data_IF_450474007805
#
_entry.id   IF_450474007805
#
_cell.length_a   1.000
_cell.length_b   1.000
_cell.length_c   1.000
_cell.angle_alpha   90.00
_cell.angle_beta   90.00
_cell.angle_gamma   90.00
#
_symmetry.space_group_name_H-M   'P 1'
#
loop_
_entity.id
_entity.type
_entity.pdbx_description
1 polymer ?
#
# COMPACT_ATOMS: atom_id res chain seq x y z
N UNK A 1 6.97 -10.53 25.40
CA UNK A 1 6.04 -10.04 24.41
C UNK A 1 6.36 -10.35 22.98
N UNK A 2 5.61 -11.78 23.11
CA UNK A 2 6.46 -12.85 21.47
C UNK A 2 5.68 -11.79 19.91
N UNK A 3 7.01 -11.90 19.45
CA UNK A 3 6.61 -12.28 18.18
C UNK A 3 5.89 -13.43 17.64
N UNK A 4 4.89 -13.32 17.07
CA UNK A 4 4.05 -14.74 16.54
C UNK A 4 4.08 -13.94 15.20
N UNK A 5 4.34 -14.54 13.73
CA UNK A 5 4.25 -15.21 12.53
C UNK A 5 3.69 -13.99 11.64
N UNK A 6 3.88 -13.13 10.84
CA UNK A 6 4.08 -13.75 9.26
C UNK A 6 2.81 -13.34 8.70
N UNK A 7 1.65 -13.13 9.55
CA UNK A 7 0.76 -11.98 8.41
C UNK A 7 0.93 -11.23 7.51
N UNK A 8 1.07 -10.95 6.33
CA UNK A 8 0.83 -9.76 5.68
C UNK A 8 -0.32 -8.56 6.21
N UNK A 9 -0.01 -8.21 6.94
CA UNK A 9 -1.42 -6.88 7.54
C UNK A 9 -1.41 -6.55 6.54
N UNK A 10 -2.65 -6.63 5.43
CA UNK A 10 -3.72 -6.20 4.64
C UNK A 10 -4.00 -5.03 4.79
N UNK A 11 -3.89 -4.33 5.95
CA UNK A 11 -4.42 -2.98 6.73
C UNK A 11 -2.97 -2.19 6.59
N UNK A 12 -1.77 -2.69 6.27
CA UNK A 12 -0.82 -1.79 6.04
C UNK A 12 0.15 -1.64 4.68
N UNK A 13 0.02 -0.41 4.55
CA UNK A 13 1.15 -0.11 3.15
C UNK A 13 2.29 -0.58 3.19
N UNK A 14 2.44 -1.93 2.05
CA UNK A 14 4.19 -2.17 2.17
C UNK A 14 4.91 -1.92 1.94
N UNK A 15 4.73 -0.24 1.07
CA UNK A 15 5.68 0.44 0.79
C UNK A 15 6.39 1.43 1.99
N UNK A 16 5.28 1.42 3.31
CA UNK A 16 5.91 2.51 4.11
C UNK A 16 5.51 1.78 5.74
N UNK A 17 4.89 0.83 5.89
CA UNK A 17 4.08 0.19 6.87
C UNK A 17 3.07 1.07 7.45
N UNK A 18 2.54 1.99 6.72
CA UNK A 18 1.50 2.64 7.85
C UNK A 18 0.45 2.12 6.95
N UNK A 19 -0.77 2.20 7.92
CA UNK A 19 -2.08 1.94 7.84
C UNK A 19 -2.51 2.69 5.97
N UNK A 20 -3.07 1.58 5.35
CA UNK A 20 -3.60 1.68 4.27
C UNK A 20 -5.10 2.32 3.83
N UNK A 21 -5.95 2.03 4.68
CA UNK A 21 -7.16 2.32 5.25
C UNK A 21 -8.46 2.10 4.05
N UNK A 22 -7.69 0.54 3.89
CA UNK A 22 -7.99 -0.15 3.08
C UNK A 22 -9.70 -0.82 3.34
N UNK A 23 -10.75 -0.45 2.89
CA UNK A 23 -12.19 -0.74 3.51
C UNK A 23 -12.67 -2.38 3.46
N UNK A 24 -11.73 -3.22 3.02
CA UNK A 24 -11.82 -4.69 3.06
C UNK A 24 -10.64 -5.12 4.26
N UNK A 25 -9.65 -4.13 4.25
CA UNK A 25 -8.94 -4.85 5.24
C UNK A 25 -9.57 -3.89 6.83
N UNK A 26 -10.32 -3.48 7.27
CA UNK A 26 -11.27 -2.75 8.27
C UNK A 26 -12.40 -3.03 7.97
N UNK A 27 -12.46 -4.60 7.59
CA UNK A 27 -13.71 -5.18 7.75
C UNK A 27 -14.93 -5.40 6.74
N UNK A 28 -14.77 -4.35 5.85
CA UNK A 28 -15.82 -4.26 4.81
C UNK A 28 -15.71 -4.88 3.86
N UNK A 29 -16.88 -4.94 3.06
CA UNK A 29 -16.74 -5.82 1.61
C UNK A 29 -16.50 -5.44 0.30
N UNK A 30 -15.97 -6.31 -1.01
CA UNK A 30 -15.31 -5.90 -1.96
C UNK A 30 -16.97 -5.30 -2.59
N UNK A 31 -16.27 -4.41 -3.11
CA UNK A 31 -17.32 -3.49 -3.91
C UNK A 31 -17.78 -2.31 -2.62
N UNK A 32 -17.51 -1.73 -1.10
CA UNK A 32 -18.08 -0.63 -0.77
C UNK A 32 -16.87 0.63 -1.12
N UNK A 33 -17.43 1.74 -1.03
CA UNK A 33 -16.59 2.72 -1.03
C UNK A 33 -14.70 2.86 -0.49
N UNK A 34 -14.30 2.71 -1.38
CA UNK A 34 -12.74 3.07 -0.54
C UNK A 34 -12.17 4.21 -0.99
N UNK A 35 -11.33 4.71 0.08
CA UNK A 35 -10.57 6.29 -0.47
C UNK A 35 -9.87 6.15 -1.64
N UNK A 36 -9.56 5.09 -2.21
CA UNK A 36 -9.20 5.27 -2.83
C UNK A 36 -9.50 5.05 -4.30
N UNK A 37 -10.82 5.08 -4.43
CA UNK A 37 -11.83 5.07 -5.83
C UNK A 37 -11.55 6.60 -6.46
N UNK A 38 -11.17 6.62 -7.53
CA UNK A 38 -11.18 7.71 -8.69
C UNK A 38 -9.65 8.82 -8.35
N UNK A 39 -8.77 7.95 -7.58
CA UNK A 39 -7.11 8.33 -7.39
C UNK A 39 -6.56 7.71 -8.41
N UNK A 40 -5.80 8.60 -9.21
CA UNK A 40 -4.98 8.12 -10.20
C UNK A 40 -3.86 7.81 -9.64
N UNK A 41 -3.61 6.52 -9.56
CA UNK A 41 -1.94 6.51 -9.02
C UNK A 41 -0.70 6.86 -9.42
N UNK A 42 0.49 7.16 -8.58
CA UNK A 42 1.42 7.64 -9.46
C UNK A 42 2.06 6.20 -9.87
N UNK A 43 2.58 6.32 -11.86
CA UNK A 43 3.24 4.93 -11.57
C UNK A 43 4.34 4.28 -11.25
N UNK A 44 5.23 5.58 -10.61
CA UNK A 44 6.35 5.37 -10.04
C UNK A 44 6.03 4.90 -8.38
N UNK A 45 4.78 4.60 -7.68
CA UNK A 45 4.13 3.73 -6.64
C UNK A 45 4.05 2.86 -6.90
N UNK A 46 3.67 2.49 -8.42
CA UNK A 46 3.17 1.02 -8.71
C UNK A 46 4.58 0.29 -9.11
N UNK A 47 5.72 0.41 -9.80
CA UNK A 47 7.03 0.14 -10.21
C UNK A 47 7.31 -0.60 -8.71
N UNK A 48 7.18 -0.03 -7.63
CA UNK A 48 7.81 -0.16 -6.45
C UNK A 48 7.21 -1.19 -5.64
N UNK A 49 6.24 -1.52 -6.12
CA UNK A 49 5.32 -3.15 -5.46
C UNK A 49 6.42 -4.14 -6.13
N UNK A 50 6.62 -5.37 -5.10
CA UNK A 50 7.46 -6.08 -6.04
C UNK A 50 6.00 -6.63 -6.94
N UNK A 51 6.92 -7.33 -7.69
CA UNK A 51 6.00 -8.13 -8.92
C UNK A 51 4.57 -9.74 -8.05
N UNK A 52 5.00 -9.83 -6.80
CA UNK A 52 4.12 -10.39 -6.32
C UNK A 52 2.78 -10.35 -5.44
N UNK A 53 3.21 -8.65 -4.82
CA UNK A 53 2.39 -7.92 -4.49
C UNK A 53 1.42 -7.30 -5.14
N UNK A 54 2.10 -7.10 -6.49
CA UNK A 54 0.90 -6.07 -7.57
C UNK A 54 -0.48 -6.52 -7.76
N UNK A 55 -1.20 -5.78 -7.58
CA UNK A 55 -2.92 -6.49 -7.56
C UNK A 55 -3.56 -6.71 -6.79
N UNK A 56 -2.67 -7.37 -5.61
CA UNK A 56 -3.19 -7.77 -3.79
C UNK A 56 -3.23 -6.89 -3.03
N UNK A 57 -2.62 -5.93 -2.78
CA UNK A 57 -2.26 -5.26 -1.88
C UNK A 57 -2.68 -3.31 -2.27
N UNK A 58 -3.16 -2.94 -0.73
CA UNK A 58 -3.68 -1.69 -0.93
C UNK A 58 -2.38 -0.99 -0.41
N UNK A 59 -1.86 0.27 -1.21
CA UNK A 59 -1.19 1.64 -0.83
C UNK A 59 -1.95 2.09 0.30
N UNK A 60 -1.22 3.32 1.29
CA UNK A 60 -1.91 4.32 1.45
C UNK A 60 -1.73 5.49 0.76
N UNK A 61 -2.57 6.49 1.30
CA UNK A 61 -3.13 7.63 0.56
C UNK A 61 -1.47 8.49 0.11
N UNK A 62 -0.95 8.78 1.06
CA UNK A 62 0.93 9.21 0.86
C UNK A 62 1.43 8.05 -0.21
N UNK A 63 1.72 6.82 -0.03
CA UNK A 63 1.97 6.06 -1.15
C UNK A 63 1.98 6.13 -2.68
N UNK A 64 0.15 6.16 -2.60
CA UNK A 64 -0.34 5.58 -4.21
C UNK A 64 -0.52 7.51 -4.89
N UNK A 65 -0.62 8.59 -4.01
CA UNK A 65 -0.01 9.74 -4.84
C UNK A 65 1.06 10.28 -4.98
N UNK A 66 2.15 9.61 -3.99
CA UNK A 66 3.84 10.02 -3.90
C UNK A 66 4.97 9.95 -5.86
N UNK A 67 4.67 11.59 -6.12
CA UNK A 67 5.43 11.02 -7.47
C UNK A 67 6.79 11.07 -7.01
N UNK A 68 7.66 11.95 -6.30
CA UNK A 68 8.34 12.75 -5.59
C UNK A 68 9.16 11.30 -4.64
N UNK A 69 9.02 9.91 -5.07
CA UNK A 69 9.70 8.81 -4.28
C UNK A 69 10.76 9.10 -3.99
N UNK A 70 11.71 9.21 -3.17
CA UNK A 70 13.30 8.67 -3.23
C UNK A 70 13.89 7.35 -3.46
N UNK A 71 13.88 6.86 -4.66
CA UNK A 71 14.34 6.09 -5.05
C UNK A 71 15.15 5.03 -3.84
N UNK A 72 14.64 3.70 -4.44
CA UNK A 72 15.31 3.01 -3.75
C UNK A 72 17.01 2.99 -3.72
N UNK A 73 17.96 2.84 -3.11
CA UNK A 73 19.05 3.08 -3.31
C UNK A 73 19.82 4.23 -4.18
N UNK A 74 19.65 5.55 -3.52
CA UNK A 74 20.45 6.37 -4.19
C UNK A 74 20.43 7.89 -3.07
N UNK A 75 20.42 7.86 -2.37
CA UNK A 75 20.64 9.49 -1.40
C UNK A 75 22.43 9.04 -0.49
N UNK A 76 23.41 9.04 -1.76
CA UNK A 76 24.93 9.50 -1.18
C UNK A 76 25.61 8.56 -0.02
#
# INVERSE_FOLDING_TARGET
MSATIETLDIGLCPLCGRPNDCVVAAGGKVGDPCWCWGVRPAPEALEQIPHALRQKVCLCRRCLTRRDWPNAEGQK
#
